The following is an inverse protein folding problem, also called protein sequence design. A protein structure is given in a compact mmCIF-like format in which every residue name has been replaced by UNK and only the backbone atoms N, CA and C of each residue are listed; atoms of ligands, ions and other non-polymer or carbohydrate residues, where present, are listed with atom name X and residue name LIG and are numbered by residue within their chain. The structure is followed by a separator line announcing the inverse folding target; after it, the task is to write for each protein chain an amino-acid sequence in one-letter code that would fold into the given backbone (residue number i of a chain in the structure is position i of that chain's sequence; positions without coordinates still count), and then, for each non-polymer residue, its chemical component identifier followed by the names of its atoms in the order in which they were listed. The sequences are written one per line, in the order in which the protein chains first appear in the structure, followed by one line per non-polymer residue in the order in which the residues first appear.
data_IF_330947428028
#
_entry.id   IF_330947428028
#
_cell.length_a   1.000
_cell.length_b   1.000
_cell.length_c   1.000
_cell.angle_alpha   90.00
_cell.angle_beta   90.00
_cell.angle_gamma   90.00
#
_symmetry.space_group_name_H-M   'P 1'
#
loop_
_entity.id
_entity.type
_entity.pdbx_description
1 polymer ?
#
# COMPACT_ATOMS: atom_id res chain seq x y z
N UNK A 1 46.26 14.12 -7.74
CA UNK A 1 45.96 15.37 -6.52
C UNK A 1 45.00 15.05 -5.63
N UNK A 2 45.10 14.99 -4.52
CA UNK A 2 43.85 14.58 -3.50
C UNK A 2 42.12 15.37 -4.21
N UNK A 3 41.50 15.04 -3.75
CA UNK A 3 40.19 15.74 -4.35
C UNK A 3 40.24 16.51 -2.87
N UNK A 4 39.37 17.76 -3.95
CA UNK A 4 39.22 19.11 -2.87
C UNK A 4 38.11 18.68 -2.04
N UNK A 5 37.14 17.83 -2.24
CA UNK A 5 36.05 17.89 -1.69
C UNK A 5 36.13 16.01 -1.14
N UNK A 6 34.83 15.95 -0.30
CA UNK A 6 34.68 14.33 0.58
C UNK A 6 34.67 13.50 -0.86
N UNK A 7 35.51 12.44 -1.34
CA UNK A 7 34.79 11.26 -1.80
C UNK A 7 33.95 10.54 -1.46
N UNK A 8 32.86 10.56 -2.13
CA UNK A 8 31.71 9.84 -1.76
C UNK A 8 32.04 8.43 -2.29
N UNK A 9 31.50 7.49 -1.71
CA UNK A 9 31.36 6.01 -2.00
C UNK A 9 30.35 5.71 -3.05
N UNK A 10 30.38 5.15 -4.63
CA UNK A 10 29.15 4.40 -5.38
C UNK A 10 28.74 3.63 -4.90
N UNK A 11 27.40 3.24 -4.91
CA UNK A 11 26.27 1.98 -5.22
C UNK A 11 26.94 0.84 -5.76
N UNK A 12 27.24 -0.20 -4.94
CA UNK A 12 28.33 -1.46 -5.35
C UNK A 12 27.33 -2.56 -5.20
N UNK A 13 26.16 -2.69 -4.67
CA UNK A 13 25.32 -3.76 -4.93
C UNK A 13 23.83 -3.65 -4.17
N UNK A 14 22.71 -4.05 -4.63
CA UNK A 14 21.64 -3.91 -4.02
C UNK A 14 20.81 -5.72 -3.84
N UNK A 15 20.50 -5.17 -2.34
CA UNK A 15 19.85 -7.14 -2.47
C UNK A 15 18.00 -6.46 -1.88
N UNK A 16 17.69 -7.95 -2.32
CA UNK A 16 15.88 -7.56 -2.07
C UNK A 16 15.69 -9.26 -1.21
N UNK A 17 14.83 -8.47 0.18
CA UNK A 17 14.12 -9.94 0.59
C UNK A 17 12.54 -9.91 1.00
N UNK A 18 11.44 -10.97 0.82
CA UNK A 18 10.67 -11.20 1.15
C UNK A 18 10.58 -11.38 2.26
N UNK A 19 9.91 -10.71 3.18
CA UNK A 19 9.74 -10.92 5.13
C UNK A 19 8.61 -11.92 5.15
N UNK A 20 8.99 -13.20 5.41
CA UNK A 20 8.33 -14.16 5.88
C UNK A 20 7.22 -13.96 6.81
N UNK A 21 6.12 -14.26 7.24
CA UNK A 21 5.36 -14.16 8.21
C UNK A 21 4.08 -12.99 7.92
N UNK A 22 3.80 -12.58 9.04
CA UNK A 22 2.84 -11.60 9.44
C UNK A 22 3.10 -10.48 10.68
N UNK A 23 2.70 -9.05 10.33
CA UNK A 23 3.09 -8.24 11.69
C UNK A 23 4.68 -7.86 11.60
N UNK A 24 5.20 -7.22 10.29
CA UNK A 24 6.84 -7.23 10.07
C UNK A 24 6.61 -6.74 8.72
N UNK A 25 7.64 -5.39 8.66
CA UNK A 25 7.70 -4.68 8.12
C UNK A 25 6.43 -4.19 6.99
N UNK A 26 6.91 -3.04 6.10
CA UNK A 26 5.90 -2.49 5.58
C UNK A 26 4.24 -2.44 5.10
N UNK A 27 4.18 -3.90 4.67
CA UNK A 27 2.52 -4.10 4.77
C UNK A 27 2.16 -4.05 6.16
N UNK A 28 1.25 -2.83 6.52
CA UNK A 28 0.28 -2.95 7.77
C UNK A 28 -1.24 -3.86 7.45
N UNK A 29 -1.12 -4.25 6.45
CA UNK A 29 -2.57 -5.32 6.62
C UNK A 29 -1.60 -6.73 6.27
N UNK A 30 -0.74 -7.21 6.36
CA UNK A 30 -0.39 -8.34 6.66
C UNK A 30 -0.01 -8.79 7.93
N UNK A 31 -1.21 -9.27 8.79
CA UNK A 31 -1.44 -8.89 10.19
C UNK A 31 -1.94 -10.15 10.34
N UNK A 32 -1.82 -10.52 11.63
CA UNK A 32 -2.85 -11.78 12.48
C UNK A 32 -4.04 -11.77 12.33
N UNK A 33 -4.70 -12.49 12.82
CA UNK A 33 -6.00 -12.79 12.14
C UNK A 33 -6.82 -12.07 13.45
N UNK A 34 -7.82 -11.75 13.66
CA UNK A 34 -8.53 -10.69 14.46
C UNK A 34 -8.12 -9.33 14.80
N UNK A 35 -7.07 -8.82 14.34
CA UNK A 35 -6.88 -7.75 14.37
C UNK A 35 -7.69 -6.49 13.43
N UNK A 36 -7.97 -5.56 14.39
CA UNK A 36 -9.02 -4.56 14.02
C UNK A 36 -8.57 -4.55 12.34
N UNK A 37 -7.42 -3.73 11.86
CA UNK A 37 -7.17 -3.92 10.53
C UNK A 37 -7.67 -4.56 9.57
N UNK A 38 -7.66 -5.63 9.70
CA UNK A 38 -8.37 -6.50 8.71
C UNK A 38 -9.92 -7.13 9.19
N UNK A 39 -10.02 -7.19 10.37
CA UNK A 39 -11.55 -8.26 10.96
C UNK A 39 -12.35 -7.15 11.83
N UNK A 40 -12.11 -6.21 11.77
CA UNK A 40 -13.12 -5.47 12.48
C UNK A 40 -14.28 -4.48 10.76
N UNK A 41 -15.37 -4.50 11.53
CA UNK A 41 -16.21 -4.04 10.20
C UNK A 41 -15.61 -2.30 9.83
N UNK A 42 -15.41 -2.35 8.43
CA UNK A 42 -14.41 -1.36 7.70
C UNK A 42 -15.12 -1.79 6.44
N UNK A 43 -15.64 -0.30 5.99
CA UNK A 43 -16.15 0.33 4.73
C UNK A 43 -15.13 0.41 3.40
N UNK A 44 -15.15 -0.45 2.28
CA UNK A 44 -14.08 -0.67 1.18
C UNK A 44 -14.65 -0.81 0.31
N UNK A 45 -14.24 -0.74 -0.95
CA UNK A 45 -14.30 -0.76 -2.70
C UNK A 45 -14.71 -2.17 -2.89
N UNK A 46 -14.47 -3.12 -2.06
CA UNK A 46 -15.23 -4.38 -1.88
C UNK A 46 -16.55 -4.92 -1.43
N UNK A 47 -16.79 -3.87 -0.39
CA UNK A 47 -18.13 -4.00 0.55
C UNK A 47 -18.99 -4.12 -0.10
N UNK A 48 -19.16 -3.61 -1.22
CA UNK A 48 -20.42 -3.57 -2.04
C UNK A 48 -21.07 -5.55 -2.05
N UNK A 49 -20.02 -6.16 -2.04
CA UNK A 49 -19.83 -8.08 -2.23
C UNK A 49 -19.89 -8.82 -1.07
N UNK A 50 -21.42 -8.96 -0.19
CA UNK A 50 -21.08 -9.37 1.15
C UNK A 50 -19.80 -11.03 1.45
N UNK A 51 -19.64 -11.31 0.79
CA UNK A 51 -18.55 -12.09 0.66
C UNK A 51 -17.30 -11.60 0.90
N UNK A 52 -17.03 -10.06 0.61
CA UNK A 52 -15.85 -9.44 0.83
C UNK A 52 -15.63 -8.49 1.94
N UNK A 53 -16.77 -8.25 3.02
CA UNK A 53 -17.62 -7.21 3.81
C UNK A 53 -16.92 -7.60 5.12
N UNK A 54 -16.82 -9.34 5.20
CA UNK A 54 -16.76 -9.21 6.46
C UNK A 54 -15.03 -9.56 6.97
N UNK A 55 -14.03 -9.57 6.26
CA UNK A 55 -12.54 -9.08 6.86
C UNK A 55 -11.88 -8.51 4.88
N UNK A 56 -10.78 -7.80 5.23
CA UNK A 56 -10.39 -7.20 4.80
C UNK A 56 -9.44 -7.73 3.49
N UNK A 57 -9.16 -9.05 4.02
CA UNK A 57 -7.78 -10.52 3.37
C UNK A 57 -8.65 -11.10 2.48
N UNK A 58 -10.43 -10.74 2.71
CA UNK A 58 -11.17 -11.99 2.00
C UNK A 58 -10.83 -11.44 0.39
N UNK A 59 -10.58 -10.27 0.00
CA UNK A 59 -10.41 -9.51 -1.38
C UNK A 59 -8.74 -9.60 -1.13
N UNK A 60 -8.20 -9.79 -0.32
CA UNK A 60 -6.35 -10.08 -0.73
C UNK A 60 -5.80 -8.63 -0.55
N UNK A 61 -6.30 -8.21 0.56
CA UNK A 61 -5.45 -6.59 0.89
C UNK A 61 -4.22 -6.90 1.02
N UNK A 62 -3.65 -8.39 1.75
CA UNK A 62 -2.66 -8.56 2.01
C UNK A 62 -1.76 -9.61 1.29
N UNK A 63 -2.09 -9.67 0.21
CA UNK A 63 -1.78 -10.58 -1.28
C UNK A 63 -0.26 -10.23 -1.63
N UNK A 64 -0.08 -9.09 -1.03
CA UNK A 64 1.60 -8.83 -1.51
C UNK A 64 2.43 -8.90 -0.28
N UNK A 65 2.46 -8.67 0.64
CA UNK A 65 3.07 -8.66 2.06
C UNK A 65 4.29 -7.59 1.80
N UNK A 66 5.21 -7.68 2.89
CA UNK A 66 5.90 -6.86 3.47
C UNK A 66 7.47 -7.25 2.49
N UNK A 67 8.18 -6.54 1.99
CA UNK A 67 9.74 -6.57 1.37
C UNK A 67 10.59 -5.62 1.72
N UNK A 68 11.90 -5.73 1.84
CA UNK A 68 13.06 -5.13 2.40
C UNK A 68 14.08 -5.31 1.11
N UNK A 69 14.62 -3.75 0.78
CA UNK A 69 15.70 -3.30 0.39
C UNK A 69 16.53 -3.13 1.25
N UNK A 70 17.95 -3.60 0.19
CA UNK A 70 19.47 -3.39 1.46
C UNK A 70 20.07 -2.66 -0.04
N UNK A 71 20.98 -1.71 0.29
CA UNK A 71 21.90 -0.87 -0.96
C UNK A 71 23.12 -0.62 0.00
N UNK A 72 23.99 -1.36 -0.85
CA UNK A 72 25.57 -1.38 -0.24
C UNK A 72 26.31 -0.32 -0.73
N UNK A 73 27.36 0.50 -0.33
CA UNK A 73 28.30 1.39 -0.99
C UNK A 73 29.28 0.47 -0.97
N UNK A 74 30.58 1.20 -1.78
CA UNK A 74 32.02 0.71 -1.89
C UNK A 74 32.72 0.71 -0.71
N UNK A 75 32.36 1.55 0.31
CA UNK A 75 33.25 1.80 1.46
C UNK A 75 32.14 0.58 2.81
N UNK A 76 31.39 0.10 1.99
CA UNK A 76 30.54 -1.11 3.26
C UNK A 76 29.39 -0.25 3.64
N UNK A 77 29.30 0.75 3.45
CA UNK A 77 28.27 1.18 4.04
C UNK A 77 27.03 0.88 3.96
N UNK A 78 25.64 0.44 4.59
CA UNK A 78 24.61 -0.06 3.98
C UNK A 78 23.67 0.74 4.40
N UNK A 79 22.75 1.15 3.39
CA UNK A 79 21.35 1.77 3.74
C UNK A 79 19.98 0.73 3.52
N UNK A 80 19.15 1.23 4.00
CA UNK A 80 18.00 -0.16 3.62
C UNK A 80 16.76 1.00 3.89
N UNK A 81 15.40 0.59 3.66
CA UNK A 81 14.34 0.47 4.15
C UNK A 81 13.21 -0.96 3.74
N UNK A 82 11.85 -0.81 4.17
CA UNK A 82 11.08 -1.69 3.87
C UNK A 82 9.53 -0.99 3.68
N UNK A 83 8.56 -1.70 2.85
CA UNK A 83 7.26 -1.44 2.06
C UNK A 83 6.66 -2.58 1.84
N UNK A 84 5.59 -2.13 1.68
CA UNK A 84 4.14 -3.45 0.69
C UNK A 84 4.90 -3.94 -0.43
N UNK A 85 4.43 -4.79 -0.96
CA UNK A 85 5.27 -5.73 -2.58
C UNK A 85 5.25 -6.89 -2.54
N UNK A 86 6.17 -7.47 -1.44
CA UNK A 86 6.56 -8.69 -1.52
C UNK A 86 7.42 -9.49 -3.30
N UNK A 87 7.49 -10.35 -3.32
CA UNK A 87 7.86 -11.12 -3.91
C UNK A 87 7.68 -10.19 -5.55
N UNK A 88 6.40 -9.82 -6.27
CA UNK A 88 6.97 -8.69 -7.19
C UNK A 88 7.34 -8.08 -7.36
N UNK A 89 7.34 -6.78 -5.85
CA UNK A 89 8.47 -6.02 -5.47
C UNK A 89 9.67 -5.98 -5.69
N UNK A 90 10.34 -7.52 -4.92
CA UNK A 90 11.94 -7.88 -5.04
C UNK A 90 11.90 -8.19 -6.44
N UNK A 91 11.22 -8.43 -7.55
CA UNK A 91 11.23 -8.83 -8.84
C UNK A 91 11.51 -8.01 -9.92
N UNK A 92 10.82 -6.85 -9.26
CA UNK A 92 11.26 -5.19 -10.36
C UNK A 92 12.32 -4.48 -9.40
N UNK A 93 12.99 -4.86 -8.43
CA UNK A 93 13.97 -4.42 -7.93
C UNK A 93 15.23 -4.64 -8.79
N UNK A 94 15.51 -6.04 -9.06
CA UNK A 94 16.23 -6.31 -9.56
C UNK A 94 16.25 -6.26 -11.29
N UNK A 95 15.47 -6.95 -11.98
CA UNK A 95 14.82 -6.75 -13.21
C UNK A 95 14.49 -5.73 -13.89
N UNK A 96 14.35 -4.74 -13.35
CA UNK A 96 14.65 -3.28 -13.71
C UNK A 96 15.09 -2.69 -13.06
N UNK A 97 14.84 -2.06 -11.71
CA UNK A 97 15.75 -0.91 -11.34
C UNK A 97 17.10 -1.19 -11.10
N UNK A 98 17.72 -2.00 -10.60
CA UNK A 98 19.44 -2.13 -10.66
C UNK A 98 19.71 -1.78 -11.51
N UNK A 99 19.65 -1.80 -12.33
CA UNK A 99 20.26 -1.19 -14.21
C UNK A 99 20.73 -0.10 -13.43
N UNK A 100 20.08 1.03 -12.95
CA UNK A 100 19.98 2.12 -12.90
C UNK A 100 21.31 2.51 -11.69
N UNK A 101 21.12 1.60 -10.51
CA UNK A 101 21.94 1.85 -8.57
C UNK A 101 23.52 1.56 -9.04
N UNK A 102 23.27 0.08 -9.95
CA UNK A 102 25.32 -0.35 -10.26
C UNK A 102 25.82 0.76 -10.46
N UNK A 103 26.98 0.89 -9.29
CA UNK A 103 28.24 2.03 -10.23
C UNK A 103 27.65 3.90 -9.50
N UNK A 104 26.31 4.13 -9.77
CA UNK A 104 25.66 5.36 -9.61
C UNK A 104 26.27 6.03 -8.01
N UNK A 105 26.69 7.39 -8.06
CA UNK A 105 26.41 8.06 -7.22
C UNK A 105 25.48 7.81 -6.20
N UNK A 106 25.05 7.50 -5.11
CA UNK A 106 23.90 7.88 -4.25
C UNK A 106 23.78 9.10 -4.14
N UNK A 107 24.12 10.01 -4.19
CA UNK A 107 23.44 11.52 -3.95
C UNK A 107 23.22 11.76 -5.02
N UNK A 108 22.68 11.31 -6.16
CA UNK A 108 21.88 11.82 -7.52
C UNK A 108 20.75 11.16 -7.33
N UNK A 109 19.73 11.37 -5.68
CA UNK A 109 18.48 10.46 -5.94
C UNK A 109 17.74 11.58 -7.02
N UNK A 110 17.67 12.52 -6.95
CA UNK A 110 16.93 13.05 -8.15
C UNK A 110 17.27 12.37 -9.87
N UNK A 111 18.19 12.07 -10.33
CA UNK A 111 18.52 11.98 -11.37
C UNK A 111 18.11 9.90 -11.16
N UNK A 112 18.20 9.39 -10.32
CA UNK A 112 17.68 7.42 -9.94
C UNK A 112 16.54 8.04 -10.33
N UNK A 113 15.97 8.62 -8.83
CA UNK A 113 13.89 8.56 -9.44
C UNK A 113 13.65 8.94 -10.66
N UNK A 114 14.35 10.23 -11.71
CA UNK A 114 13.56 10.07 -12.91
C UNK A 114 14.04 8.99 -13.90
N UNK A 115 15.31 8.35 -13.92
CA UNK A 115 15.44 7.21 -14.39
C UNK A 115 14.27 5.94 -14.29
N UNK A 116 14.39 5.66 -12.66
CA UNK A 116 13.08 4.62 -12.56
C UNK A 116 11.86 5.28 -13.03
N UNK A 117 11.64 5.80 -12.55
CA UNK A 117 9.83 6.25 -12.77
C UNK A 117 9.80 6.79 -14.22
N UNK A 118 10.57 7.11 -15.26
CA UNK A 118 10.34 7.37 -16.33
C UNK A 118 10.90 5.91 -17.46
N UNK A 119 11.65 5.38 -17.01
CA UNK A 119 11.80 3.82 -17.42
C UNK A 119 10.34 2.71 -17.21
N UNK A 120 9.98 3.10 -16.25
CA UNK A 120 8.73 2.32 -15.69
C UNK A 120 7.62 2.79 -15.92
N UNK A 121 7.19 3.95 -16.79
CA UNK A 121 6.02 4.76 -17.11
C UNK A 121 5.33 3.86 -17.76
N UNK A 122 5.56 2.93 -18.89
CA UNK A 122 5.16 2.37 -19.73
C UNK A 122 4.03 0.95 -18.97
N UNK A 123 4.33 0.77 -17.57
CA UNK A 123 3.69 -0.35 -16.93
C UNK A 123 3.24 0.46 -15.11
N UNK A 124 3.71 1.70 -14.65
CA UNK A 124 3.58 2.40 -13.88
C UNK A 124 3.08 3.44 -13.47
N UNK A 125 3.79 4.73 -13.69
CA UNK A 125 2.75 5.89 -13.04
C UNK A 125 2.24 5.90 -11.66
N UNK A 126 1.67 4.84 -11.79
CA UNK A 126 0.80 4.68 -10.00
C UNK A 126 1.30 3.21 -9.78
N UNK A 127 0.85 2.72 -8.67
CA UNK A 127 0.42 1.78 -7.72
C UNK A 127 1.36 0.99 -7.62
N UNK A 128 1.97 -0.35 -7.67
CA UNK A 128 2.88 -1.17 -7.20
C UNK A 128 4.42 -0.76 -7.83
N UNK A 129 4.99 -0.59 -8.92
CA UNK A 129 5.70 -0.23 -9.57
C UNK A 129 6.73 1.17 -8.86
N UNK A 130 5.31 1.84 -8.36
CA UNK A 130 6.38 3.58 -7.73
C UNK A 130 6.38 3.02 -6.49
N UNK A 131 5.34 2.17 -5.79
CA UNK A 131 5.84 1.55 -4.49
C UNK A 131 7.46 0.98 -4.03
N UNK A 132 8.19 0.31 -5.32
CA UNK A 132 9.46 -0.24 -5.33
C UNK A 132 10.03 1.03 -5.87
N UNK A 133 9.86 1.74 -6.61
CA UNK A 133 10.93 3.07 -6.48
C UNK A 133 11.05 3.84 -5.18
N UNK A 134 9.51 3.65 -4.45
CA UNK A 134 9.59 4.58 -3.41
C UNK A 134 10.59 3.53 -1.88
N UNK A 135 10.56 2.69 -1.91
CA UNK A 135 11.38 1.67 -1.03
C UNK A 135 12.90 1.97 -1.43
N UNK A 136 13.31 2.01 -2.68
CA UNK A 136 14.68 1.98 -3.19
C UNK A 136 15.02 3.28 -3.03
N UNK A 137 13.91 4.65 -3.05
CA UNK A 137 14.37 5.75 -2.68
C UNK A 137 14.96 6.16 -1.11
N UNK A 138 14.21 5.68 -0.29
CA UNK A 138 14.12 5.44 1.09
C UNK A 138 15.06 4.64 1.96
N UNK A 139 15.95 3.35 0.48
CA UNK A 139 16.99 3.08 0.90
C UNK A 139 18.19 4.29 0.82
N UNK A 140 18.37 4.58 -0.18
CA UNK A 140 19.37 5.28 -0.49
C UNK A 140 18.99 6.60 0.41
N UNK A 141 18.19 7.13 1.12
CA UNK A 141 18.07 8.21 1.98
C UNK A 141 18.71 7.57 3.25
N UNK A 142 18.45 6.16 3.58
CA UNK A 142 18.95 6.02 4.54
C UNK A 142 20.61 5.45 4.80
N UNK A 143 21.23 5.33 3.81
CA UNK A 143 22.32 4.85 3.02
C UNK A 143 22.96 6.57 2.93
N UNK A 144 22.20 7.54 2.14
CA UNK A 144 23.09 8.88 2.44
C UNK A 144 23.28 9.68 4.30
N UNK A 145 22.49 8.93 4.66
CA UNK A 145 22.25 9.44 6.03
C UNK A 145 23.49 8.81 7.16
N UNK A 146 23.21 7.44 6.72
CA UNK A 146 24.75 6.60 7.06
C UNK A 146 25.87 6.80 6.93
N UNK A 147 26.37 7.14 5.10
CA UNK A 147 27.80 7.64 5.03
C UNK A 147 27.73 9.43 5.49
N UNK A 148 27.02 9.84 5.88
CA UNK A 148 27.17 11.33 6.61
C UNK A 148 27.67 11.34 7.86
N UNK A 149 26.92 10.10 8.77
CA UNK A 149 26.51 9.91 10.19
C UNK A 149 25.57 11.60 10.37
N UNK A 150 24.58 11.47 9.55
CA UNK A 150 23.07 12.13 9.63
C UNK A 150 21.87 11.60 10.12
N UNK A 151 20.84 12.17 10.81
CA UNK A 151 19.61 11.60 10.34
C UNK A 151 18.93 12.39 9.09
N UNK A 152 17.93 11.33 8.68
CA UNK A 152 17.41 11.97 6.93
C UNK A 152 16.58 13.32 7.71
N UNK A 153 16.17 14.05 8.61
CA UNK A 153 15.19 15.11 8.47
C UNK A 153 16.70 15.82 8.55
N UNK A 154 17.87 16.10 8.99
CA UNK A 154 18.78 17.18 9.02
C UNK A 154 19.22 17.67 7.81
N UNK A 155 19.05 16.65 6.63
CA UNK A 155 19.75 16.14 5.33
C UNK A 155 18.11 17.20 4.09
N UNK A 156 17.07 17.68 4.73
CA UNK A 156 16.04 17.69 3.87
C UNK A 156 15.31 18.92 4.18
N UNK A 157 16.06 19.62 5.72
CA UNK A 157 15.84 20.54 6.16
C UNK A 157 15.72 21.45 7.13
N UNK A 158 16.50 20.25 7.97
CA UNK A 158 16.50 20.42 9.51
C UNK A 158 15.13 20.17 10.26
N UNK A 159 15.15 20.86 11.34
CA UNK A 159 14.03 20.76 12.13
C UNK A 159 12.96 21.70 12.37
N UNK A 160 11.80 21.80 11.81
CA UNK A 160 11.25 22.69 11.80
C UNK A 160 10.22 23.39 13.09
N UNK A 161 10.25 22.20 13.72
CA UNK A 161 9.84 22.34 15.33
C UNK A 161 10.21 21.32 16.17
N UNK A 162 9.99 21.23 17.25
CA UNK A 162 11.20 20.79 18.60
C UNK A 162 10.18 19.32 19.13
N UNK A 163 8.92 19.24 18.31
CA UNK A 163 8.23 18.01 18.56
C UNK A 163 7.09 18.00 17.56
N UNK A 164 6.90 16.28 17.18
CA UNK A 164 5.93 15.89 16.19
C UNK A 164 4.59 15.44 17.28
N UNK A 165 3.52 16.50 17.23
CA UNK A 165 2.30 15.71 17.85
C UNK A 165 1.77 14.77 16.58
N UNK A 166 1.38 13.72 17.35
CA UNK A 166 0.28 12.38 16.77
C UNK A 166 -1.20 12.51 17.15
N UNK A 167 -2.09 12.34 15.77
CA UNK A 167 -3.40 11.54 15.98
C UNK A 167 -2.99 10.22 15.93
N UNK A 168 -4.07 9.59 16.39
CA UNK A 168 -4.03 7.91 16.62
C UNK A 168 -5.37 7.18 15.61
N UNK A 169 -4.94 6.47 14.50
CA UNK A 169 -5.94 6.01 13.85
C UNK A 169 -6.09 4.61 14.01
N UNK A 170 -7.62 3.97 14.63
CA UNK A 170 -7.92 2.91 15.21
C UNK A 170 -9.09 2.73 15.98
N UNK A 171 -10.01 2.00 16.47
CA UNK A 171 -11.34 1.57 16.67
C UNK A 171 -11.68 2.03 18.25
N UNK A 172 -10.18 2.91 19.04
CA UNK A 172 -10.52 3.34 20.50
C UNK A 172 -9.69 4.10 20.59
N UNK A 173 -10.98 5.63 20.08
CA UNK A 173 -10.64 6.64 20.36
C UNK A 173 -10.60 7.28 22.23
N UNK A 174 -10.92 6.90 22.94
CA UNK A 174 -10.83 6.42 24.45
C UNK A 174 -9.16 6.52 24.59
N UNK A 175 -8.86 5.15 24.59
CA UNK A 175 -7.45 5.33 24.52
C UNK A 175 -6.48 5.55 23.50
N UNK A 176 -6.57 6.44 22.64
CA UNK A 176 -6.10 7.36 21.78
C UNK A 176 -5.81 8.79 22.83
N UNK A 177 -6.61 9.31 23.38
CA UNK A 177 -7.43 10.08 24.02
C UNK A 177 -6.30 9.66 25.47
N UNK A 178 -6.52 8.84 25.97
CA UNK A 178 -5.70 8.33 26.93
C UNK A 178 -4.53 8.38 27.23
N UNK A 179 -3.78 7.65 25.60
CA UNK A 179 -2.38 8.29 25.55
C UNK A 179 -2.05 9.17 25.34
N UNK A 180 -2.88 10.27 25.39
CA UNK A 180 -2.26 11.50 25.20
C UNK A 180 -1.86 11.61 23.42
N UNK A 181 -2.60 11.37 22.50
CA UNK A 181 -2.27 11.67 21.05
C UNK A 181 -3.62 13.21 20.85
N UNK A 182 -3.56 13.92 19.77
CA UNK A 182 -4.31 15.11 20.17
C UNK A 182 -5.53 15.18 19.48
N UNK A 183 -6.24 13.43 18.71
CA UNK A 183 -6.82 13.35 18.54
C UNK A 183 -7.10 12.02 17.98
N UNK A 184 -8.20 11.26 17.16
CA UNK A 184 -8.15 10.12 16.63
C UNK A 184 -8.88 9.75 15.46
N UNK A 185 -8.53 8.91 14.36
CA UNK A 185 -9.17 8.70 13.40
C UNK A 185 -10.01 7.15 13.19
N UNK A 186 -11.59 7.28 13.15
CA UNK A 186 -12.12 5.96 13.36
C UNK A 186 -12.14 4.86 11.59
N UNK A 187 -12.44 4.31 11.89
CA UNK A 187 -12.66 3.48 10.14
C UNK A 187 -14.05 3.35 10.56
N UNK A 188 -14.97 3.70 9.50
CA UNK A 188 -16.16 4.41 8.64
C UNK A 188 -16.82 2.44 8.48
N UNK A 189 -17.39 2.25 8.94
CA UNK A 189 -17.73 0.52 9.42
C UNK A 189 -18.98 0.15 8.10
N UNK A 190 -19.47 0.90 7.29
CA UNK A 190 -20.61 0.22 6.48
C UNK A 190 -20.84 1.56 5.18
N UNK A 191 -20.98 0.94 4.41
CA UNK A 191 -20.12 1.17 2.56
C UNK A 191 -22.20 1.75 2.16
N UNK A 192 -21.78 2.26 0.95
CA UNK A 192 -23.50 2.82 0.33
C UNK A 192 -24.29 1.71 0.00
N UNK A 193 -24.08 0.55 -0.55
CA UNK A 193 -24.98 -0.58 -0.93
C UNK A 193 -25.25 -1.26 0.41
N UNK A 194 -25.16 -0.43 1.66
CA UNK A 194 -25.94 -1.11 3.34
C UNK A 194 -27.04 0.10 3.09
N UNK A 195 -26.61 0.86 2.32
CA UNK A 195 -28.18 2.25 2.07
C UNK A 195 -28.26 2.89 3.69
N UNK A 196 -29.28 3.19 3.71
CA UNK A 196 -30.10 4.10 4.57
C UNK A 196 -29.83 2.82 6.14
N UNK A 197 -29.66 1.99 6.13
CA UNK A 197 -29.39 1.43 7.13
C UNK A 197 -28.18 0.85 7.79
N UNK A 198 -27.23 1.22 6.47
CA UNK A 198 -25.58 1.36 6.40
C UNK A 198 -25.72 2.63 7.42
N UNK A 199 -25.97 3.69 6.81
CA UNK A 199 -25.97 5.12 6.78
C UNK A 199 -26.08 5.51 8.46
N UNK A 200 -27.68 4.93 9.05
CA UNK A 200 -28.04 5.02 10.26
C UNK A 200 -27.24 4.49 11.35
N UNK A 201 -26.71 3.38 10.90
CA UNK A 201 -25.93 2.68 11.74
C UNK A 201 -24.18 3.75 11.67
N UNK A 202 -24.31 3.99 10.39
CA UNK A 202 -22.51 4.14 10.77
C UNK A 202 -22.59 6.05 11.70
N UNK A 203 -23.37 6.77 11.19
CA UNK A 203 -23.88 7.81 12.34
C UNK A 203 -24.29 7.47 13.18
N UNK A 204 -24.63 6.42 13.81
CA UNK A 204 -24.57 5.99 15.08
C UNK A 204 -23.76 5.54 15.81
N UNK A 205 -22.77 4.84 14.89
CA UNK A 205 -20.88 4.41 15.52
C UNK A 205 -20.25 5.74 15.54
N UNK A 206 -20.73 6.97 14.42
CA UNK A 206 -19.80 8.26 14.93
C UNK A 206 -20.46 8.80 16.29
N UNK A 207 -21.18 8.88 16.80
CA UNK A 207 -22.09 9.52 18.07
C UNK A 207 -21.52 8.86 19.38
N UNK A 208 -21.32 7.53 19.44
CA UNK A 208 -20.98 6.80 20.35
C UNK A 208 -19.13 7.22 20.23
N UNK A 209 -18.88 7.28 19.44
CA UNK A 209 -17.36 8.01 19.50
C UNK A 209 -16.98 9.08 20.02
N UNK A 210 -18.23 10.37 19.24
CA UNK A 210 -18.41 11.58 19.89
C UNK A 210 -18.16 12.18 21.60
N UNK A 211 -19.51 10.63 22.28
CA UNK A 211 -20.00 11.12 23.29
C UNK A 211 -18.63 10.37 24.46
N UNK A 212 -18.37 9.43 24.21
CA UNK A 212 -16.86 8.16 24.14
C UNK A 212 -15.93 9.38 24.41
N UNK A 213 -15.28 10.23 24.20
CA UNK A 213 -14.35 11.19 23.75
C UNK A 213 -14.96 12.98 24.68
N UNK A 214 -16.11 12.91 24.33
CA UNK A 214 -16.49 14.52 24.83
C UNK A 214 -16.86 15.53 23.70
N UNK A 215 -17.32 16.41 23.55
CA UNK A 215 -17.71 17.60 22.64
C UNK A 215 -16.02 17.64 21.71
N UNK A 216 -14.62 18.23 22.83
CA UNK A 216 -13.97 19.00 22.27
C UNK A 216 -12.67 18.24 21.73
N UNK A 217 -12.60 16.44 21.79
CA UNK A 217 -11.78 15.49 21.46
C UNK A 217 -11.91 15.86 20.05
N UNK A 218 -11.00 15.94 18.95
CA UNK A 218 -10.94 15.64 17.47
C UNK A 218 -11.19 14.49 17.15
N UNK A 219 -12.19 14.30 16.19
CA UNK A 219 -12.65 12.89 15.96
C UNK A 219 -12.71 12.93 14.32
N UNK A 220 -11.92 11.94 13.82
CA UNK A 220 -12.06 12.04 12.21
C UNK A 220 -12.62 10.76 11.56
N UNK A 221 -12.90 10.96 11.27
CA UNK A 221 -13.52 9.50 9.98
C UNK A 221 -13.12 8.90 8.90
N UNK A 222 -12.35 7.78 8.64
CA UNK A 222 -11.54 7.36 7.76
C UNK A 222 -12.94 6.58 6.66
N UNK A 223 -12.65 6.79 5.23
CA UNK A 223 -13.76 5.55 4.16
C UNK A 223 -12.95 5.03 3.55
N UNK A 224 -11.92 4.79 3.60
CA UNK A 224 -10.96 3.66 2.76
C UNK A 224 -11.28 3.62 1.21
N UNK A 225 -11.51 4.70 0.65
CA UNK A 225 -11.49 4.79 -0.65
C UNK A 225 -13.62 4.32 -0.89
N UNK A 226 -14.58 4.03 -0.58
CA UNK A 226 -15.45 3.44 -0.33
C UNK A 226 -16.58 3.98 -0.93
N UNK A 227 -16.82 4.99 -0.79
CA UNK A 227 -18.08 5.90 -0.92
C UNK A 227 -18.08 6.65 -2.02
N UNK A 228 -19.24 7.44 -2.16
CA UNK A 228 -19.85 7.92 -3.98
C UNK A 228 -20.41 9.53 -3.19
N UNK A 229 -19.91 10.27 -4.30
CA UNK A 229 -20.33 11.55 -3.74
C UNK A 229 -22.06 12.07 -2.92
N UNK A 230 -22.67 11.28 -3.31
CA UNK A 230 -24.37 11.36 -3.29
C UNK A 230 -24.40 11.12 -1.49
N UNK A 231 -23.72 9.82 -1.43
CA UNK A 231 -23.58 9.03 0.13
C UNK A 231 -23.18 10.02 0.60
N UNK A 232 -21.72 10.77 0.55
CA UNK A 232 -20.51 11.14 1.50
C UNK A 232 -21.53 12.79 2.10
N UNK A 233 -22.62 13.27 0.80
CA UNK A 233 -23.26 14.65 1.02
C UNK A 233 -23.89 14.01 2.13
N UNK A 234 -24.67 12.87 1.90
CA UNK A 234 -25.79 12.39 3.23
C UNK A 234 -25.54 12.38 4.20
N UNK A 235 -24.51 11.42 4.62
CA UNK A 235 -23.42 11.41 5.86
C UNK A 235 -22.78 12.45 6.87
N UNK A 236 -22.10 13.03 5.82
CA UNK A 236 -21.26 14.23 6.04
C UNK A 236 -22.61 15.21 7.12
N UNK A 237 -23.72 15.39 6.11
CA UNK A 237 -24.75 16.28 6.17
C UNK A 237 -25.34 15.48 8.05
N UNK A 238 -25.86 14.66 7.46
CA UNK A 238 -26.07 13.63 9.19
C UNK A 238 -25.51 13.72 9.92
N UNK A 239 -24.48 14.17 10.15
CA UNK A 239 -23.20 14.54 11.32
C UNK A 239 -22.89 15.87 11.77
N UNK A 240 -23.34 16.82 11.45
CA UNK A 240 -23.25 18.08 11.81
C UNK A 240 -22.99 18.71 12.73
N UNK A 241 -23.91 17.94 13.84
CA UNK A 241 -24.18 17.48 15.43
C UNK A 241 -22.83 16.71 16.05
N UNK A 242 -22.29 15.99 15.18
CA UNK A 242 -21.16 15.67 15.50
C UNK A 242 -19.41 16.10 15.73
N UNK A 243 -19.16 17.02 14.94
CA UNK A 243 -18.39 17.80 14.75
C UNK A 243 -17.22 17.13 14.88
N UNK A 244 -17.40 16.25 13.66
CA UNK A 244 -16.29 15.82 12.98
C UNK A 244 -15.17 16.90 12.17
N UNK A 245 -14.57 16.27 12.72
CA UNK A 245 -13.03 17.33 12.54
C UNK A 245 -12.22 17.70 10.70
N UNK A 246 -12.03 16.31 10.27
CA UNK A 246 -12.34 15.73 9.36
C UNK A 246 -12.58 14.69 8.42
N UNK A 247 -13.46 14.51 6.93
CA UNK A 247 -13.32 13.31 6.45
C UNK A 247 -12.54 12.40 5.32
N UNK A 248 -12.19 11.75 5.03
CA UNK A 248 -10.70 10.85 5.03
C UNK A 248 -11.20 10.07 3.77
N UNK A 249 -10.29 10.21 2.57
CA UNK A 249 -10.74 8.79 1.22
C UNK A 249 -12.21 8.51 1.16
N UNK A 250 -13.02 9.89 1.16
CA UNK A 250 -14.60 9.32 0.84
C UNK A 250 -14.86 8.59 -0.42
N UNK A 251 -13.68 9.24 -1.37
CA UNK A 251 -13.92 8.68 -3.33
C UNK A 251 -12.79 7.70 -3.16
N UNK A 252 -13.20 7.26 -4.06
CA UNK A 252 -11.57 6.51 -5.12
C UNK A 252 -11.20 7.25 -5.51
N UNK A 253 -10.20 7.09 -5.87
CA UNK A 253 -8.77 7.96 -5.94
C UNK A 253 -9.41 8.38 -7.55
N UNK A 254 -9.73 7.58 -8.21
CA UNK A 254 -9.95 8.09 -9.77
C UNK A 254 -11.17 9.21 -9.55
N UNK A 255 -11.76 9.36 -8.83
CA UNK A 255 -12.83 10.60 -8.97
C UNK A 255 -12.44 11.96 -7.96
N UNK A 256 -11.10 12.05 -7.66
CA UNK A 256 -10.39 13.39 -7.07
C UNK A 256 -11.55 14.46 -7.04
N UNK A 257 -11.66 14.56 -8.60
CA UNK A 257 -12.62 16.01 -9.12
C UNK A 257 -14.08 15.54 -8.36
N UNK A 258 -14.72 14.66 -7.89
CA UNK A 258 -16.28 14.17 -7.36
C UNK A 258 -15.61 15.60 -5.83
N UNK A 259 -14.54 15.80 -5.27
CA UNK A 259 -14.73 16.84 -4.24
C UNK A 259 -14.97 18.00 -4.09
N UNK A 260 -15.23 18.46 -5.54
CA UNK A 260 -15.52 19.82 -6.10
C UNK A 260 -16.78 19.54 -5.76
N UNK A 261 -17.63 18.65 -6.01
CA UNK A 261 -19.11 18.59 -5.98
C UNK A 261 -19.20 18.01 -4.31
N UNK A 262 -18.43 17.60 -3.45
CA UNK A 262 -18.60 17.88 -1.58
C UNK A 262 -18.66 18.90 -1.49
N UNK A 263 -17.29 19.29 -1.81
CA UNK A 263 -17.18 21.22 -1.15
C UNK A 263 -18.19 22.33 -1.89
N UNK A 264 -18.90 22.04 -2.98
CA UNK A 264 -20.01 22.88 -3.30
C UNK A 264 -21.27 22.79 -2.07
N UNK A 265 -21.36 21.26 -1.58
CA UNK A 265 -22.59 20.99 -0.17
C UNK A 265 -22.52 21.50 0.57
N UNK A 266 -20.69 20.76 1.19
CA UNK A 266 -19.87 21.48 2.32
C UNK A 266 -19.00 22.05 2.43
N UNK A 267 -18.78 23.54 2.01
CA UNK A 267 -18.07 24.25 1.84
C UNK A 267 -16.95 24.37 3.11
N UNK A 268 -17.73 24.05 4.60
CA UNK A 268 -17.05 24.38 5.94
C UNK A 268 -16.90 22.90 6.30
N UNK A 269 -16.94 21.69 5.81
CA UNK A 269 -16.10 20.53 6.61
C UNK A 269 -15.15 20.34 5.33
N UNK A 270 -13.61 19.55 6.15
CA UNK A 270 -12.57 19.28 5.86
C UNK A 270 -13.08 17.85 5.12
N UNK A 271 -11.78 18.11 4.00
CA UNK A 271 -12.42 16.67 3.28
C UNK A 271 -10.60 16.45 3.07
N UNK A 272 -10.20 15.09 3.03
CA UNK A 272 -8.61 14.78 3.15
C UNK A 272 -8.69 13.52 2.18
N UNK A 273 -7.28 13.38 1.55
CA UNK A 273 -7.18 11.90 0.47
C UNK A 273 -5.59 12.20 0.39
N UNK A 274 -5.45 11.33 0.10
CA UNK A 274 -3.88 11.18 -1.06
C UNK A 274 -3.36 9.57 -0.68
N UNK A 275 -3.26 8.98 0.55
CA UNK A 275 -2.53 7.46 0.59
C UNK A 275 -2.56 6.65 -0.70
N UNK A 276 -3.79 6.21 -1.42
CA UNK A 276 -3.72 5.89 -2.89
C UNK A 276 -3.19 6.86 -4.08
N UNK A 277 -2.34 7.80 -4.10
CA UNK A 277 -2.25 8.73 -4.97
C UNK A 277 -0.92 8.65 -5.09
N UNK A 278 0.03 8.50 -6.27
CA UNK A 278 1.58 8.60 -6.06
C UNK A 278 2.12 10.04 -7.88
N UNK A 279 2.85 10.01 -6.96
CA UNK A 279 4.15 11.02 -7.99
C UNK A 279 3.78 12.63 -7.76
N UNK A 280 4.37 13.65 -8.10
CA UNK A 280 4.08 15.12 -8.05
C UNK A 280 2.64 15.40 -9.25
N UNK A 281 2.54 14.80 -10.26
CA UNK A 281 1.85 14.38 -11.39
C UNK A 281 0.71 14.15 -10.90
N UNK A 282 0.08 13.39 -9.69
CA UNK A 282 -0.91 12.89 -9.07
C UNK A 282 -1.39 14.29 -8.39
N UNK A 283 -0.63 14.07 -7.24
CA UNK A 283 -0.86 15.44 -6.42
C UNK A 283 -1.47 16.89 -6.40
N UNK A 284 -0.85 16.82 -7.88
CA UNK A 284 -1.02 17.87 -8.51
C UNK A 284 -2.56 18.46 -8.91
N UNK A 285 -3.40 17.39 -9.03
CA UNK A 285 -4.56 17.62 -9.10
C UNK A 285 -5.66 17.68 -7.71
N UNK A 286 -4.96 16.87 -6.86
CA UNK A 286 -5.67 17.36 -5.19
C UNK A 286 -5.08 18.44 -5.36
N UNK A 287 -3.71 19.30 -4.94
CA UNK A 287 -3.62 20.54 -4.93
C UNK A 287 -4.61 21.50 -6.09
N UNK A 288 -4.63 21.10 -6.99
CA UNK A 288 -5.74 22.47 -8.29
C UNK A 288 -7.06 22.34 -7.64
N UNK A 289 -7.64 23.91 -7.51
CA UNK A 289 -8.75 23.82 -7.13
C UNK A 289 -8.56 23.82 -5.41
N UNK A 290 -8.09 23.70 -4.42
CA UNK A 290 -7.66 23.81 -3.12
C UNK A 290 -9.11 23.03 -2.39
N UNK A 291 -9.74 22.04 -3.13
CA UNK A 291 -10.97 21.34 -2.65
C UNK A 291 -10.92 20.08 -1.51
N UNK A 292 -9.16 19.91 -1.41
CA UNK A 292 -9.31 18.89 0.05
C UNK A 292 -8.39 19.69 0.90
N UNK A 293 -8.56 19.98 1.87
CA UNK A 293 -7.71 20.64 3.33
C UNK A 293 -6.65 20.19 3.82
N UNK A 294 -6.48 18.82 3.44
CA UNK A 294 -5.05 18.24 4.04
C UNK A 294 -4.72 16.95 2.61
N UNK A 295 -3.30 16.71 2.20
CA UNK A 295 -2.87 15.78 1.03
C UNK A 295 -2.09 14.81 1.85
N UNK A 296 -2.34 13.64 1.76
CA UNK A 296 -1.67 12.07 2.72
C UNK A 296 -1.32 11.36 2.24
N UNK A 297 -0.46 11.40 1.24
CA UNK A 297 0.67 10.19 0.68
C UNK A 297 1.24 9.24 2.02
N UNK A 298 1.70 8.54 1.15
CA UNK A 298 2.45 7.17 2.01
C UNK A 298 3.31 7.36 1.14
N UNK A 299 4.94 7.52 2.34
CA UNK A 299 6.22 7.25 1.54
C UNK A 299 6.93 6.66 1.17
N UNK A 300 6.44 5.47 1.88
CA UNK A 300 6.51 4.20 0.79
C UNK A 300 5.81 3.75 -0.61
N UNK A 301 4.72 4.42 -0.85
CA UNK A 301 4.11 4.36 -2.28
C UNK A 301 3.86 5.10 -2.90
N UNK A 302 3.91 6.37 -2.76
CA UNK A 302 4.12 7.68 -3.87
C UNK A 302 5.10 7.89 -4.88
N UNK A 303 6.17 6.84 -4.37
CA UNK A 303 7.82 8.03 -4.94
C UNK A 303 9.03 8.43 -4.03
N UNK A 304 8.70 7.77 -2.88
CA UNK A 304 10.18 7.88 -2.16
C UNK A 304 10.19 9.55 -1.34
N UNK A 305 11.08 9.48 -0.01
CA UNK A 305 11.60 10.39 -0.15
C UNK A 305 11.75 11.78 -1.24
N UNK A 306 12.78 11.45 -1.62
CA UNK A 306 12.73 12.27 -2.99
C UNK A 306 11.45 13.02 -4.42
N UNK A 307 10.76 12.15 -4.22
CA UNK A 307 9.56 12.71 -4.82
C UNK A 307 8.23 13.51 -3.51
N UNK A 308 8.36 13.10 -2.69
CA UNK A 308 7.24 13.75 -1.63
C UNK A 308 8.13 14.99 -1.02
N UNK A 309 9.16 15.34 -1.06
CA UNK A 309 10.07 16.41 -1.13
C UNK A 309 9.48 17.55 -1.83
N UNK A 310 9.00 17.08 -3.37
CA UNK A 310 8.19 17.73 -4.39
C UNK A 310 6.95 18.24 -4.08
N UNK A 311 6.33 17.35 -3.61
CA UNK A 311 5.00 17.28 -3.39
C UNK A 311 4.73 18.55 -2.52
N UNK A 312 5.60 18.49 -1.48
CA UNK A 312 5.44 18.91 -0.41
C UNK A 312 5.48 20.59 -0.54
N UNK A 313 6.89 21.09 -1.67
CA UNK A 313 7.06 21.87 -2.28
C UNK A 313 5.98 22.64 -2.77
N UNK A 314 5.02 21.91 -3.73
CA UNK A 314 3.99 22.39 -4.55
C UNK A 314 2.77 22.80 -3.43
N UNK A 315 2.51 21.79 -2.83
CA UNK A 315 1.46 21.92 -1.75
C UNK A 315 1.58 23.24 -1.01
N UNK A 316 2.95 23.95 -0.26
CA UNK A 316 3.19 24.71 0.60
C UNK A 316 3.16 26.15 -0.12
N UNK A 317 3.02 25.95 -1.23
CA UNK A 317 2.71 27.21 -2.68
C UNK A 317 1.67 27.65 -2.62
N UNK A 318 0.57 26.69 -1.89
CA UNK A 318 -1.00 26.78 -1.73
C UNK A 318 -1.72 26.75 -0.29
N UNK A 319 -0.90 27.08 1.07
CA UNK A 319 -0.67 27.07 2.05
C UNK A 319 -1.33 25.38 2.13
N UNK A 320 -1.30 24.47 1.98
CA UNK A 320 -2.01 22.75 1.56
C UNK A 320 -1.37 22.10 2.86
N UNK A 321 -1.45 21.59 3.58
CA UNK A 321 -0.91 21.08 5.12
C UNK A 321 -0.40 19.37 3.78
N UNK A 322 0.64 18.73 4.08
CA UNK A 322 0.82 17.62 3.63
C UNK A 322 0.95 16.63 5.11
N UNK A 323 0.50 15.62 5.32
CA UNK A 323 0.30 15.19 6.92
C UNK A 323 0.86 13.09 6.08
N UNK A 324 1.51 13.16 5.45
CA UNK A 324 1.69 11.43 5.65
C UNK A 324 1.03 10.14 6.37
N UNK A 325 0.53 9.50 5.46
CA UNK A 325 -0.51 8.21 6.16
C UNK A 325 0.96 7.53 6.63
N UNK A 326 0.71 6.43 7.75
CA UNK A 326 1.68 6.61 8.62
C UNK A 326 2.83 5.14 8.50
N UNK A 327 3.74 5.81 8.12
CA UNK A 327 4.61 5.24 7.28
C UNK A 327 6.10 4.92 8.50
N UNK A 328 6.07 5.34 9.59
CA UNK A 328 6.60 5.22 10.40
C UNK A 328 8.06 6.17 10.81
N UNK A 329 9.54 5.56 10.75
CA UNK A 329 10.08 6.74 10.69
C UNK A 329 10.51 7.21 9.39
N UNK A 330 9.98 6.81 8.26
CA UNK A 330 10.01 7.47 7.30
C UNK A 330 9.12 8.40 7.29
N UNK A 331 7.92 8.91 7.34
CA UNK A 331 7.27 9.89 7.55
C UNK A 331 7.48 10.73 8.89
N UNK A 332 8.35 10.48 10.00
CA UNK A 332 8.91 10.94 10.71
C UNK A 332 9.48 12.27 10.74
N UNK A 333 10.47 11.61 10.05
CA UNK A 333 11.78 12.33 9.00
C UNK A 333 11.42 13.26 8.53
N UNK A 334 10.21 13.36 7.68
CA UNK A 334 9.89 14.33 6.67
C UNK A 334 8.82 15.08 7.69
N UNK A 335 7.90 14.75 8.47
CA UNK A 335 7.00 15.76 9.07
C UNK A 335 8.21 16.73 10.08
N UNK A 336 9.10 16.11 10.52
CA UNK A 336 10.38 16.91 11.96
C UNK A 336 10.67 18.54 10.59
N UNK A 337 10.71 17.88 9.17
CA UNK A 337 11.11 19.08 8.67
C UNK A 337 11.08 20.13 7.62
N UNK A 338 9.94 19.74 7.35
CA UNK A 338 8.44 20.75 6.46
C UNK A 338 7.95 21.68 6.94
N UNK A 339 7.79 22.98 6.86
CA UNK A 339 6.45 23.92 7.31
C UNK A 339 5.29 23.56 6.98
N UNK A 340 4.79 23.06 6.07
CA UNK A 340 3.39 22.61 6.14
C UNK A 340 3.15 21.00 6.24
N UNK A 341 3.68 20.44 6.88
CA UNK A 341 3.54 19.30 7.93
C UNK A 341 3.64 19.38 9.52
N UNK A 342 2.40 19.59 9.87
CA UNK A 342 2.03 20.28 10.99
C UNK A 342 2.13 18.99 12.19
N UNK A 343 1.28 18.03 12.02
CA UNK A 343 1.32 17.26 12.56
C UNK A 343 1.16 15.67 11.89
N UNK A 344 1.45 14.29 12.31
CA UNK A 344 1.55 13.37 11.98
C UNK A 344 0.51 12.49 12.69
N UNK A 345 -0.13 11.35 11.44
CA UNK A 345 -0.60 9.99 11.67
C UNK A 345 0.06 8.72 12.64
N UNK A 346 -0.40 8.24 13.36
CA UNK A 346 0.14 7.02 13.76
C UNK A 346 -1.20 5.79 13.70
N UNK A 347 -0.90 5.06 13.15
CA UNK A 347 -1.95 3.95 13.13
C UNK A 347 -1.97 3.00 14.07
N UNK A 348 -3.28 2.39 14.71
CA UNK A 348 -2.62 1.35 15.98
C UNK A 348 -2.99 0.17 15.45
N UNK A 349 -1.92 -0.41 16.01
CA UNK A 349 -1.28 -1.58 15.52
C UNK A 349 -1.22 -2.91 16.51
N UNK A 350 -1.85 -2.39 17.64
CA UNK A 350 -2.13 -3.18 18.56
C UNK A 350 -3.10 -4.08 17.73
N UNK A 351 -3.97 -5.67 18.22
CA UNK A 351 -5.06 -5.92 17.82
C UNK A 351 -6.44 -5.49 18.22
N UNK A 352 -6.41 -4.72 18.85
CA UNK A 352 -7.95 -3.66 19.93
C UNK A 352 -7.40 -2.53 19.40
N UNK A 353 -6.42 -1.82 18.94
CA UNK A 353 -6.45 -0.61 19.07
C UNK A 353 -6.27 0.29 19.89
N UNK A 354 -5.64 -0.46 21.43
CA UNK A 354 -6.28 0.07 23.00
C UNK A 354 -4.73 0.75 22.87
N UNK A 355 -3.21 0.07 22.51
CA UNK A 355 -1.85 0.32 22.88
C UNK A 355 -1.11 0.82 21.52
N UNK A 356 0.00 1.23 21.79
CA UNK A 356 1.02 1.53 20.92
C UNK A 356 2.70 0.50 20.46
N UNK A 357 3.00 -0.27 19.57
CA UNK A 357 3.35 -1.21 18.99
C UNK A 357 4.71 -0.86 17.75
N UNK A 358 5.50 -1.06 17.45
CA UNK A 358 6.76 -0.36 16.62
C UNK A 358 5.54 -0.84 15.13
N UNK A 359 5.49 0.27 14.37
CA UNK A 359 4.94 0.48 12.84
C UNK A 359 5.03 -1.03 12.10
N UNK A 360 6.48 -1.14 12.16
CA UNK A 360 6.81 -2.11 11.53
C UNK A 360 7.27 -3.83 11.78
N UNK A 361 6.61 -3.79 13.21
CA UNK A 361 6.68 -5.15 14.19
C UNK A 361 7.91 -5.23 14.54
N UNK A 362 8.41 -6.60 14.72
CA UNK A 362 9.49 -7.17 15.07
C UNK A 362 10.79 -6.73 14.28
N UNK A 363 10.83 -6.14 12.32
CA UNK A 363 11.35 -6.08 12.23
C UNK A 363 12.82 -5.39 12.91
N UNK A 364 12.39 -4.06 13.00
CA UNK A 364 13.39 -3.25 13.88
C UNK A 364 13.52 -3.55 15.33
N UNK A 365 14.71 -3.00 16.19
CA UNK A 365 14.82 -3.11 17.47
C UNK A 365 14.36 -2.16 18.19
N UNK A 366 14.54 -0.92 17.36
CA UNK A 366 14.70 0.73 17.82
C UNK A 366 14.00 1.86 17.03
N UNK A 367 12.66 1.08 16.56
CA UNK A 367 11.79 2.12 15.86
C UNK A 367 11.26 3.03 17.04
N UNK A 368 11.26 4.15 16.93
CA UNK A 368 10.54 5.33 17.75
C UNK A 368 9.04 5.35 18.10
N UNK A 369 8.37 5.42 19.22
CA UNK A 369 6.87 4.78 19.05
C UNK A 369 6.46 6.13 20.02
N UNK A 370 5.26 7.07 19.51
CA UNK A 370 4.88 7.66 20.57
C UNK A 370 4.20 7.62 21.61
N UNK A 371 4.39 6.88 22.44
CA UNK A 371 3.73 6.26 23.98
C UNK A 371 2.89 7.24 24.66
N UNK A 372 3.64 8.12 24.20
CA UNK A 372 2.66 9.50 24.82
C UNK A 372 2.11 10.92 23.80
N UNK A 373 1.38 10.03 22.89
CA UNK A 373 1.43 11.14 21.97
C UNK A 373 1.76 11.94 20.69
N UNK A 374 3.21 11.86 21.02
CA UNK A 374 4.34 12.66 20.99
C UNK A 374 5.76 12.08 20.35
N UNK A 375 6.32 12.99 19.27
CA UNK A 375 7.85 12.62 19.51
C UNK A 375 8.63 13.89 19.32
N UNK A 376 10.21 13.69 19.46
CA UNK A 376 10.86 14.88 19.54
C UNK A 376 11.98 15.17 18.18
N UNK A 377 12.86 16.08 18.18
CA UNK A 377 14.15 15.91 17.53
C UNK A 377 15.04 14.93 17.87
N UNK A 378 14.73 14.52 19.39
CA UNK A 378 16.07 13.68 20.10
C UNK A 378 15.77 12.14 19.72
N UNK A 379 14.44 12.00 19.84
CA UNK A 379 14.09 10.73 19.23
C UNK A 379 14.20 10.22 17.99
N UNK A 380 14.69 10.98 17.00
CA UNK A 380 14.90 10.47 15.40
C UNK A 380 16.76 11.00 15.70
N UNK A 381 17.47 11.19 16.25
CA UNK A 381 19.05 11.49 16.67
C UNK A 381 19.70 10.25 16.33
N UNK A 382 19.55 9.90 15.17
CA UNK A 382 20.14 8.66 14.70
C UNK A 382 20.60 8.61 12.90
N UNK A 383 21.95 8.36 12.73
CA UNK A 383 21.88 7.73 10.91
C UNK A 383 21.27 7.58 10.27
N UNK A 384 21.07 8.14 9.20
CA UNK A 384 19.84 7.28 8.31
C UNK A 384 18.51 7.50 8.73
N UNK A 385 17.63 6.28 8.85
CA UNK A 385 16.28 6.97 9.16
C UNK A 385 16.12 6.21 10.65
N UNK A 386 17.42 5.41 11.21
CA UNK A 386 17.48 5.19 12.68
C UNK A 386 17.05 4.12 12.96
N UNK A 387 16.73 3.66 12.19
CA UNK A 387 16.20 2.11 12.39
C UNK A 387 17.57 0.61 12.24
N UNK A 388 17.41 -0.35 13.02
CA UNK A 388 18.31 -0.79 13.39
C UNK A 388 17.67 -2.56 12.66
N UNK A 389 18.11 -3.23 12.10
CA UNK A 389 17.22 -4.72 11.16
C UNK A 389 17.43 -5.77 12.74
N UNK A 390 16.52 -5.98 13.18
CA UNK A 390 16.44 -7.03 14.30
C UNK A 390 17.59 -8.34 13.99
N UNK A 391 18.15 -8.65 14.20
CA UNK A 391 19.19 -9.86 14.56
C UNK A 391 18.04 -10.98 14.30
N UNK A 392 16.91 -10.91 15.04
CA UNK A 392 16.54 -12.26 15.40
C UNK A 392 15.39 -12.11 13.62
N UNK A 393 15.16 -10.99 13.44
CA UNK A 393 13.70 -11.21 12.29
C UNK A 393 14.89 -11.27 11.18
N UNK A 394 16.05 -11.25 10.71
CA UNK A 394 17.24 -11.92 9.92
C UNK A 394 16.69 -13.21 9.33
N UNK A 395 16.62 -14.07 10.00
CA UNK A 395 15.92 -15.49 10.01
C UNK A 395 14.52 -15.36 9.20
N UNK A 396 13.70 -13.94 9.61
CA UNK A 396 12.33 -13.83 8.38
C UNK A 396 12.30 -13.68 7.06
N UNK A 397 14.18 -12.91 6.73
CA UNK A 397 14.41 -12.56 5.68
C UNK A 397 14.50 -13.27 4.41
N UNK A 398 13.64 -13.98 3.66
CA UNK A 398 13.91 -14.29 1.98
C UNK A 398 14.50 -14.08 0.75
N UNK A 399 15.61 -14.31 0.69
CA UNK A 399 16.47 -13.74 -0.40
C UNK A 399 15.70 -14.20 -1.56
N UNK A 400 15.62 -13.09 -2.46
CA UNK A 400 14.55 -13.30 -3.96
C UNK A 400 15.27 -13.60 -4.57
N UNK A 401 16.47 -14.47 -4.54
CA UNK A 401 17.11 -15.13 -5.73
C UNK A 401 16.09 -16.32 -6.68
N UNK A 402 15.35 -16.60 -5.66
CA UNK A 402 14.06 -17.85 -6.02
C UNK A 402 13.29 -17.22 -7.09
N UNK A 403 13.12 -15.88 -7.31
CA UNK A 403 12.26 -15.17 -8.23
C UNK A 403 12.91 -14.86 -9.60
N UNK A 404 14.49 -14.71 -9.03
CA UNK A 404 15.27 -14.64 -10.84
C UNK A 404 15.75 -16.01 -11.36
N UNK A 405 15.65 -16.90 -10.52
CA UNK A 405 16.26 -18.25 -11.16
C UNK A 405 15.23 -19.32 -11.37
N UNK A 406 14.47 -18.96 -12.59
CA UNK A 406 12.98 -20.09 -12.67
C UNK A 406 13.42 -21.40 -12.69
N UNK A 407 13.15 -22.60 -11.91
CA UNK A 407 13.47 -24.25 -12.32
C UNK A 407 13.30 -24.24 -13.52
N UNK A 408 13.91 -25.00 -14.09
CA UNK A 408 14.23 -25.23 -15.69
C UNK A 408 13.18 -25.56 -16.43
N UNK A 409 11.94 -24.56 -17.08
CA UNK A 409 10.91 -24.88 -17.95
C UNK A 409 12.09 -25.07 -19.16
N UNK A 410 10.79 -26.13 -20.69
CA UNK A 410 11.83 -26.40 -21.75
C UNK A 410 11.56 -25.21 -22.49
N UNK A 411 12.56 -24.96 -23.10
CA UNK A 411 12.66 -23.27 -24.10
C UNK A 411 11.07 -23.89 -24.77
N UNK A 412 10.45 -22.61 -25.32
CA UNK A 412 9.48 -22.63 -25.57
C UNK A 412 9.58 -22.70 -26.82
N UNK A 413 9.00 -24.07 -27.82
CA UNK A 413 8.79 -23.71 -29.20
C UNK A 413 9.06 -22.75 -29.82
N UNK A 414 9.93 -22.23 -30.95
CA UNK A 414 9.41 -21.38 -31.71
C UNK A 414 7.65 -21.45 -32.61
N UNK A 415 7.16 -20.28 -32.39
CA UNK A 415 5.89 -20.56 -33.62
C UNK A 415 6.48 -21.16 -34.94
N UNK A 416 5.31 -22.56 -35.18
CA UNK A 416 5.79 -22.65 -36.64
C UNK A 416 5.48 -21.62 -37.47
N UNK A 417 6.03 -21.37 -39.09
CA UNK A 417 5.19 -21.02 -40.01
C UNK A 417 4.18 -20.97 -40.29
N UNK A 418 2.71 -20.84 -40.30
CA UNK A 418 2.12 -21.11 -41.15
C UNK A 418 2.42 -21.01 -42.35
N UNK A 419 1.83 -21.70 -43.71
CA UNK A 419 2.74 -22.21 -45.01
C UNK A 419 4.59 -22.66 -44.94
N UNK A 420 5.04 -23.50 -44.12
CA UNK A 420 5.40 -24.37 -45.15
C UNK A 420 4.69 -25.76 -46.03
N UNK A 421 5.40 -25.71 -47.17
CA UNK A 421 4.23 -26.92 -48.22
C UNK A 421 4.39 -27.77 -47.95
N UNK A 422 3.42 -28.93 -47.76
CA UNK A 422 3.78 -30.73 -47.63
C UNK A 422 4.31 -30.97 -48.48
N UNK A 423 5.46 -32.07 -48.06
CA UNK A 423 6.22 -32.89 -48.60
C UNK A 423 5.45 -34.27 -49.06
N UNK A 424 5.69 -35.09 -50.13
CA UNK A 424 4.44 -36.45 -49.60
C UNK A 424 5.04 -37.42 -48.90
N UNK A 425 4.22 -38.78 -48.29
CA UNK A 425 4.37 -39.50 -47.70
C UNK A 425 4.61 -40.76 -48.56
N UNK A 426 5.79 -41.65 -47.78
CA UNK A 426 5.94 -42.90 -48.75
C UNK A 426 5.03 -43.86 -48.40
N UNK A 427 5.48 -44.92 -49.55
CA UNK A 427 4.25 -45.78 -49.49
C UNK A 427 4.74 -47.40 -48.72
N UNK A 428 3.60 -47.80 -47.81
CA UNK A 428 4.10 -48.87 -47.14
C UNK A 428 4.64 -50.30 -48.03
N UNK A 429 5.11 -51.25 -46.95
CA UNK A 429 5.44 -52.23 -47.06
C UNK A 429 5.56 -53.38 -46.41
N UNK A 430 5.18 -54.98 -46.74
CA UNK A 430 4.61 -56.39 -46.50
C UNK A 430 5.50 -56.61 -45.65
N UNK A 431 5.98 -57.36 -45.29
CA UNK A 431 5.25 -58.31 -43.50
C UNK A 431 5.77 -59.45 -42.90
N UNK A 432 5.56 -59.95 -41.81
CA UNK A 432 4.98 -61.12 -40.79
C UNK A 432 6.16 -61.97 -40.88
N UNK A 433 6.29 -63.35 -40.00
CA UNK A 433 5.22 -63.25 -38.77
C UNK A 433 5.52 -63.69 -37.58
N UNK A 434 4.84 -64.19 -36.67
CA UNK A 434 5.26 -65.03 -35.36
C UNK A 434 5.92 -64.34 -34.01
N UNK A 435 5.81 -64.96 -32.97
CA UNK A 435 4.78 -65.39 -31.90
C UNK A 435 4.63 -65.34 -30.90
N UNK A 436 3.68 -65.87 -30.18
CA UNK A 436 3.31 -66.00 -28.61
C UNK A 436 3.88 -65.92 -27.67
N UNK A 437 3.42 -65.80 -26.24
CA UNK A 437 1.99 -65.02 -25.78
C UNK A 437 2.66 -64.62 -24.03
N UNK A 438 1.53 -64.93 -23.20
CA UNK A 438 -0.02 -65.75 -22.54
C UNK A 438 -0.30 -64.37 -21.71
N UNK A 439 -1.64 -64.53 -21.44
CA UNK A 439 -2.11 -64.21 -20.10
C UNK A 439 -2.21 -62.90 -19.14
N UNK A 440 -3.22 -62.68 -18.43
CA UNK A 440 -4.09 -63.00 -18.09
C UNK A 440 -5.46 -62.72 -17.52
N UNK A 441 -6.62 -62.76 -17.56
CA UNK A 441 -7.64 -62.09 -17.14
C UNK A 441 -7.83 -61.07 -15.77
N UNK A 442 -8.93 -60.23 -15.50
CA UNK A 442 -9.96 -59.86 -15.90
C UNK A 442 -10.54 -58.59 -15.06
N UNK A 443 -12.22 -58.28 -15.44
CA UNK A 443 -13.19 -58.60 -15.28
C UNK A 443 -14.17 -57.43 -15.65
N UNK A 444 -15.42 -57.49 -16.38
CA UNK A 444 -16.57 -57.31 -15.83
C UNK A 444 -16.56 -55.88 -15.89
N UNK A 445 -17.67 -55.05 -16.91
CA UNK A 445 -19.02 -53.85 -15.95
C UNK A 445 -20.30 -54.61 -16.72
N UNK A 446 -21.63 -53.65 -16.15
CA UNK A 446 -23.01 -53.97 -17.27
C UNK A 446 -23.59 -52.53 -17.12
N UNK A 447 -23.99 -52.56 -18.10
CA UNK A 447 -24.83 -51.55 -18.38
C UNK A 447 -26.42 -50.92 -17.91
N UNK A 448 -26.85 -50.16 -18.33
CA UNK A 448 -28.39 -49.61 -18.78
C UNK A 448 -28.84 -48.73 -17.60
N UNK A 449 -29.55 -47.70 -17.80
CA UNK A 449 -30.53 -47.70 -19.26
C UNK A 449 -30.98 -46.25 -19.42
N UNK A 450 -31.20 -45.74 -20.63
CA UNK A 450 -31.90 -44.24 -20.63
C UNK A 450 -33.55 -44.75 -20.93
N UNK A 451 -33.86 -43.29 -20.40
CA UNK A 451 -34.95 -42.95 -21.93
C UNK A 451 -35.25 -41.82 -21.81
N UNK A 452 -35.30 -40.86 -23.26
CA UNK A 452 -35.80 -39.51 -23.64
C UNK A 452 -36.87 -39.05 -22.69
N UNK A 453 -37.04 -37.81 -22.24
CA UNK A 453 -38.07 -36.53 -22.23
C UNK A 453 -37.61 -35.31 -21.55
N UNK A 454 -38.54 -34.35 -22.35
CA UNK A 454 -39.17 -33.24 -21.97
C UNK A 454 -38.19 -31.98 -22.97
N UNK A 455 -38.17 -31.68 -23.58
CA UNK A 455 -37.92 -30.23 -24.52
C UNK A 455 -38.53 -29.74 -25.57
N UNK A 456 -39.75 -29.47 -24.69
CA UNK A 456 -41.20 -28.88 -25.53
C UNK A 456 -41.87 -28.09 -24.91
N UNK A 457 -41.70 -27.40 -23.87
CA UNK A 457 -42.69 -27.05 -22.75
C UNK A 457 -42.37 -25.76 -22.80
N UNK A 458 -41.61 -24.84 -23.21
CA UNK A 458 -40.71 -23.59 -22.36
C UNK A 458 -41.68 -22.13 -23.81
N UNK A 459 -42.04 -22.20 -24.43
CA UNK A 459 -42.74 -21.30 -25.60
C UNK A 459 -43.75 -20.55 -25.28
N UNK A 460 -45.06 -21.30 -24.45
CA UNK A 460 -46.29 -20.98 -24.34
C UNK A 460 -46.33 -19.97 -23.67
N UNK A 461 -45.14 -19.62 -22.41
CA UNK A 461 -45.97 -19.38 -21.31
C UNK A 461 -45.62 -17.94 -21.45
N UNK A 462 -44.99 -17.09 -22.38
CA UNK A 462 -44.60 -15.73 -22.40
C UNK A 462 -45.65 -14.74 -22.94
N UNK A 463 -46.51 -14.98 -23.49
CA UNK A 463 -47.36 -14.35 -24.41
C UNK A 463 -48.59 -14.00 -23.71
N UNK A 464 -48.84 -14.14 -22.19
CA UNK A 464 -50.06 -14.13 -21.29
C UNK A 464 -49.68 -13.01 -19.84
N UNK A 465 -48.42 -12.38 -20.35
CA UNK A 465 -47.97 -11.01 -19.78
C UNK A 465 -47.81 -9.65 -19.59
N UNK A 466 -48.25 -9.33 -21.14
CA UNK A 466 -48.29 -8.27 -21.31
C UNK A 466 -49.70 -7.94 -22.26
N UNK A 467 -50.28 -7.74 -21.79
CA UNK A 467 -51.63 -7.13 -22.26
C UNK A 467 -53.05 -7.09 -20.93
N UNK A 468 -52.79 -6.02 -19.85
CA UNK A 468 -53.80 -5.01 -19.73
C UNK A 468 -53.07 -3.58 -18.72
#
# INVERSE_FOLDING_TARGET
MASSVKQFPTIKCVRSFVIGGVGSGGDYHNVEGGHWLIDSPISTPCSKWEKYRASRTSWGINVLGSFLIEIEATDGTVGFATGFGGPPGCWLVHQHFERFLIGADPRDTNHLFEQMYRASMFYGRKGLPVAVISVIDLALWDLLGKIRNEPVYKMIGGATKDRIDFYCTGPDPPAAKAMGFWGAKVPLPYCPEEGHVGLKKNIEFLRKHRESVGPDFPLMVDCYMSLNVPYTIEIAKACEDLNINWWEECLSPDDTDGFAQIKRAHPTLKFTTGEHEYSRYGFRKLIEGRNLDIIQPDVMWLGGMTELLKVAAMASAYDIPVVPHASGSYSYHFVMSQSNAPFQEYLANSPDGKSVLPVFGDLFLDEPIPTKGYLTAADLDKPGFGLTINPVARAKLIPSAYLLSPPPQKALTPPVPENAPETPSPAPASSVPEEEATEEEATEAEEKEEPEGVVEGLVSKVQELTTN
#
